data_IF_137511336113
#
_entry.id   IF_137511336113
#
_cell.length_a   1.000
_cell.length_b   1.000
_cell.length_c   1.000
_cell.angle_alpha   90.00
_cell.angle_beta   90.00
_cell.angle_gamma   90.00
#
_symmetry.space_group_name_H-M   'P 1'
#
loop_
_entity.id
_entity.type
_entity.pdbx_description
1 polymer ?
#
# COMPACT_ATOMS: atom_id res chain seq x y z
N UNK A 1 -2.03 -25.62 -12.53
CA UNK A 1 -0.85 -24.32 -12.67
C UNK A 1 -1.13 -23.10 -11.65
N UNK A 2 -0.54 -23.06 -10.96
CA UNK A 2 -0.21 -21.96 -10.24
C UNK A 2 0.26 -20.56 -11.11
N UNK A 3 -0.87 -20.36 -11.30
CA UNK A 3 -0.91 -18.60 -11.39
C UNK A 3 0.15 -17.63 -10.99
N UNK A 4 1.52 -17.51 -11.90
CA UNK A 4 2.54 -16.22 -11.67
C UNK A 4 2.37 -15.10 -11.42
N UNK A 5 2.88 -14.60 -10.17
CA UNK A 5 2.23 -13.78 -9.34
C UNK A 5 2.55 -12.77 -10.66
N UNK A 6 1.78 -11.75 -10.91
CA UNK A 6 1.98 -11.04 -11.86
C UNK A 6 3.17 -9.30 -11.29
N UNK A 7 3.56 -9.48 -12.57
CA UNK A 7 5.23 -8.47 -12.41
C UNK A 7 5.25 -8.20 -14.26
N UNK A 8 5.51 -6.84 -14.33
CA UNK A 8 5.78 -6.48 -14.86
C UNK A 8 5.66 -4.65 -15.56
N UNK A 9 5.82 -4.13 -16.43
CA UNK A 9 5.74 -2.66 -16.58
C UNK A 9 4.31 -2.08 -16.56
N UNK A 10 3.91 -0.39 -16.57
CA UNK A 10 2.40 -0.45 -16.31
C UNK A 10 2.81 0.78 -17.34
N UNK A 11 1.90 1.06 -18.68
CA UNK A 11 2.00 2.31 -19.01
C UNK A 11 0.64 2.79 -19.21
N UNK A 12 0.42 4.28 -18.78
CA UNK A 12 -0.27 5.00 -17.85
C UNK A 12 -0.68 5.34 -19.30
N UNK A 13 -2.63 5.67 -19.18
CA UNK A 13 -3.06 5.89 -20.30
C UNK A 13 -3.51 7.74 -20.02
N UNK A 14 -2.82 8.05 -19.04
CA UNK A 14 -3.08 9.68 -18.51
C UNK A 14 -1.62 10.22 -18.05
N UNK A 15 -0.51 9.79 -18.80
CA UNK A 15 0.75 10.11 -18.65
C UNK A 15 0.69 11.08 -18.07
N UNK A 16 0.29 12.56 -18.07
CA UNK A 16 -0.26 13.50 -17.44
C UNK A 16 -0.09 13.70 -15.67
N UNK A 17 -1.21 12.71 -15.47
CA UNK A 17 -1.19 12.50 -14.17
C UNK A 17 0.21 11.40 -13.26
N UNK A 18 0.89 11.01 -14.15
CA UNK A 18 2.02 10.51 -13.27
C UNK A 18 3.55 11.43 -13.27
N UNK A 19 3.59 11.32 -11.67
CA UNK A 19 4.83 12.55 -11.66
C UNK A 19 5.98 11.58 -10.93
N UNK A 20 5.99 10.44 -11.02
CA UNK A 20 7.16 9.44 -10.62
C UNK A 20 7.90 9.11 -11.65
N UNK A 21 8.83 8.54 -11.47
CA UNK A 21 10.26 8.12 -12.06
C UNK A 21 9.75 6.58 -13.54
N UNK A 22 10.07 6.58 -14.86
CA UNK A 22 9.85 5.75 -15.34
C UNK A 22 11.03 5.01 -15.57
N UNK A 23 10.60 3.55 -16.08
CA UNK A 23 9.12 2.59 -16.42
C UNK A 23 8.38 2.55 -14.96
N UNK A 24 7.42 2.47 -14.96
CA UNK A 24 6.47 1.61 -13.65
C UNK A 24 6.26 0.79 -13.66
N UNK A 25 6.72 -0.07 -12.63
CA UNK A 25 6.46 -1.29 -12.39
C UNK A 25 5.37 -1.70 -11.46
N UNK A 26 4.73 -3.11 -11.75
CA UNK A 26 3.84 -3.38 -10.39
C UNK A 26 5.05 -5.14 -10.41
N UNK A 27 4.96 -5.66 -9.09
CA UNK A 27 5.35 -6.88 -8.17
C UNK A 27 4.08 -7.74 -7.98
N UNK A 28 2.86 -7.08 -8.18
CA UNK A 28 1.79 -7.61 -7.78
C UNK A 28 0.54 -7.52 -8.72
N UNK A 29 -0.49 -8.23 -9.01
CA UNK A 29 -1.94 -7.85 -9.48
C UNK A 29 -3.25 -7.04 -8.79
N UNK A 30 -2.23 -6.80 -7.81
CA UNK A 30 -3.15 -5.64 -7.00
C UNK A 30 -2.57 -4.80 -7.29
N UNK A 31 -1.22 -4.10 -7.42
CA UNK A 31 -0.56 -2.96 -7.50
C UNK A 31 -1.05 -2.90 -8.89
N UNK A 32 -0.97 -3.38 -9.90
CA UNK A 32 -1.88 -2.82 -11.24
C UNK A 32 -3.25 -2.53 -11.47
N UNK A 33 -3.67 -3.42 -10.54
CA UNK A 33 -5.40 -2.97 -10.40
C UNK A 33 -5.27 -1.39 -9.69
N UNK A 34 -4.49 -1.49 -8.75
CA UNK A 34 -4.45 0.22 -8.07
C UNK A 34 -4.21 1.39 -9.03
N UNK A 35 -2.65 0.75 -9.75
CA UNK A 35 -2.36 1.95 -11.40
C UNK A 35 -3.63 1.99 -11.86
N UNK A 36 -3.84 1.25 -11.88
CA UNK A 36 -5.20 1.67 -13.35
C UNK A 36 -6.62 2.34 -12.87
N UNK A 37 -6.49 2.23 -11.46
CA UNK A 37 -7.43 2.87 -10.44
C UNK A 37 -7.37 4.53 -10.29
N UNK A 38 -6.10 4.82 -9.89
CA UNK A 38 -5.16 5.91 -10.16
C UNK A 38 -5.28 6.56 -11.29
N UNK A 39 -4.76 5.91 -12.30
CA UNK A 39 -4.57 6.66 -13.71
C UNK A 39 -5.89 7.09 -14.78
N UNK A 40 -6.70 5.91 -13.69
CA UNK A 40 -8.16 6.61 -14.23
C UNK A 40 -9.20 7.11 -13.64
N UNK A 41 -8.72 7.72 -12.40
CA UNK A 41 -9.95 8.15 -11.51
C UNK A 41 -9.96 9.61 -12.01
N UNK A 42 -11.49 10.47 -11.69
CA UNK A 42 -11.24 11.44 -12.28
C UNK A 42 -10.96 12.61 -10.78
N UNK A 43 -10.86 12.42 -9.71
CA UNK A 43 -10.59 13.19 -8.78
C UNK A 43 -8.71 12.66 -8.37
N UNK A 44 -8.23 11.66 -8.81
CA UNK A 44 -6.81 11.77 -8.82
C UNK A 44 -6.41 12.93 -9.84
N UNK A 45 -5.56 14.00 -9.08
CA UNK A 45 -4.75 14.70 -10.04
C UNK A 45 -3.21 14.63 -10.15
N UNK A 46 -3.17 13.91 -9.40
CA UNK A 46 -1.45 13.44 -10.24
C UNK A 46 -0.86 12.10 -8.88
N UNK A 47 -0.27 11.18 -9.01
CA UNK A 47 0.26 9.69 -8.37
C UNK A 47 1.49 9.31 -9.08
N UNK A 48 2.49 8.69 -8.18
CA UNK A 48 3.63 8.28 -8.16
C UNK A 48 3.90 6.67 -7.67
N UNK A 49 4.57 6.10 -7.93
CA UNK A 49 4.89 4.56 -7.47
C UNK A 49 6.37 4.41 -6.93
N UNK A 50 6.51 3.85 -5.69
CA UNK A 50 7.52 4.08 -5.30
C UNK A 50 8.33 5.21 -4.70
N UNK A 51 8.03 6.21 -4.59
CA UNK A 51 8.44 8.31 -4.73
C UNK A 51 9.01 8.17 -3.67
N UNK A 52 8.72 8.04 -2.32
CA UNK A 52 8.71 8.16 -1.15
C UNK A 52 9.62 7.27 -0.37
N UNK A 53 10.65 7.86 0.06
CA UNK A 53 11.56 6.98 1.67
C UNK A 53 11.62 7.58 2.35
N UNK A 54 11.25 6.12 3.53
CA UNK A 54 10.41 7.02 5.15
C UNK A 54 11.46 5.95 5.40
N UNK A 55 12.72 6.76 6.49
CA UNK A 55 13.53 6.33 7.48
C UNK A 55 12.58 5.10 8.54
N UNK A 56 13.12 4.16 8.84
CA UNK A 56 12.51 3.67 9.98
C UNK A 56 13.18 2.72 10.80
N UNK A 57 13.37 2.01 12.01
CA UNK A 57 14.29 1.31 12.46
C UNK A 57 13.33 0.04 12.47
N UNK A 58 14.28 -1.00 12.07
CA UNK A 58 13.57 -2.87 11.73
C UNK A 58 14.08 -3.08 12.95
N UNK A 59 13.06 -3.91 13.58
CA UNK A 59 12.76 -4.29 15.26
C UNK A 59 13.62 -5.67 14.60
N UNK A 60 13.59 -6.53 13.81
CA UNK A 60 13.81 -7.80 13.48
C UNK A 60 15.62 -7.57 13.13
N UNK A 61 15.98 -6.88 12.44
CA UNK A 61 17.02 -6.56 12.25
C UNK A 61 17.87 -5.88 13.21
N UNK A 62 17.14 -4.85 14.07
CA UNK A 62 18.16 -4.13 14.89
C UNK A 62 18.44 -2.91 14.62
N UNK A 63 18.29 -2.57 13.23
CA UNK A 63 18.93 -1.33 12.67
C UNK A 63 18.30 -0.54 12.14
N UNK A 64 18.92 0.56 11.66
CA UNK A 64 17.99 1.32 10.93
C UNK A 64 18.26 1.04 9.39
N UNK A 65 17.08 1.23 8.34
CA UNK A 65 16.47 0.83 7.11
C UNK A 65 15.62 2.01 6.77
N UNK A 66 15.04 1.73 5.20
CA UNK A 66 14.62 2.70 4.35
C UNK A 66 12.89 2.09 4.50
N UNK A 67 11.91 2.32 3.83
CA UNK A 67 10.67 2.18 3.29
C UNK A 67 10.19 2.97 2.54
N UNK A 68 9.89 2.13 1.36
CA UNK A 68 9.50 2.23 0.14
C UNK A 68 7.82 2.19 0.47
N UNK A 69 7.14 3.20 0.58
CA UNK A 69 5.64 3.06 0.17
C UNK A 69 5.20 2.77 -1.50
N UNK A 70 4.46 1.75 -1.51
CA UNK A 70 3.99 1.72 -3.25
C UNK A 70 3.50 2.52 -4.13
N UNK A 71 2.76 3.52 -3.27
CA UNK A 71 2.26 4.87 -3.96
C UNK A 71 2.47 5.99 -3.18
N UNK A 72 2.03 7.12 -4.32
CA UNK A 72 1.45 8.39 -3.62
C UNK A 72 0.86 9.23 -4.29
N UNK A 73 -0.36 9.90 -4.07
CA UNK A 73 -1.56 10.08 -4.74
C UNK A 73 -1.71 11.87 -4.18
N UNK A 74 -1.95 12.59 -5.08
CA UNK A 74 -2.80 14.03 -4.86
C UNK A 74 -4.37 13.93 -5.38
N UNK A 75 -4.99 14.20 -4.57
CA UNK A 75 -6.90 13.79 -5.12
C UNK A 75 -7.21 14.95 -4.41
N UNK A 76 -8.42 15.20 -5.46
CA UNK A 76 -9.69 16.48 -5.32
C UNK A 76 -10.27 16.11 -4.15
N UNK A 77 -11.10 16.57 -3.15
CA UNK A 77 -12.29 16.25 -2.76
C UNK A 77 -13.28 16.18 -3.92
N UNK A 78 -14.23 15.37 -3.32
CA UNK A 78 -15.44 15.13 -4.23
C UNK A 78 -16.65 16.35 -3.81
N UNK A 79 -16.78 16.58 -3.27
CA UNK A 79 -17.93 17.90 -2.06
C UNK A 79 -17.50 19.07 -3.30
N UNK A 80 -16.64 19.56 -4.41
CA UNK A 80 -16.53 20.79 -4.88
C UNK A 80 -15.66 21.93 -4.73
N UNK A 81 -15.32 21.87 -3.64
CA UNK A 81 -14.58 22.82 -2.51
C UNK A 81 -13.44 23.16 -3.09
N UNK A 82 -12.54 21.99 -4.20
CA UNK A 82 -11.41 21.78 -4.65
C UNK A 82 -10.65 22.10 -3.46
N UNK A 83 -10.87 21.48 -2.54
CA UNK A 83 -9.47 20.94 -1.24
C UNK A 83 -8.69 19.65 -2.01
N UNK A 84 -7.51 19.62 -1.82
CA UNK A 84 -6.63 18.55 -2.14
C UNK A 84 -6.10 18.09 -0.76
N UNK A 85 -6.28 16.57 -1.26
CA UNK A 85 -5.68 15.91 -0.23
C UNK A 85 -4.60 15.21 -0.78
N UNK A 86 -3.30 14.83 0.21
CA UNK A 86 -1.70 14.19 -0.30
C UNK A 86 -2.38 12.59 0.34
N UNK A 87 -1.98 11.64 -0.37
CA UNK A 87 -1.88 10.38 0.53
C UNK A 87 -0.89 9.64 0.12
N UNK A 88 -0.34 8.41 1.36
CA UNK A 88 0.90 7.55 0.61
C UNK A 88 0.08 6.35 1.15
N UNK A 89 -0.17 5.34 0.14
CA UNK A 89 -1.06 4.41 0.29
C UNK A 89 0.43 2.97 -0.21
N UNK A 90 -0.24 2.06 0.71
CA UNK A 90 0.66 0.65 1.06
C UNK A 90 -0.03 -0.56 0.65
N UNK A 91 -0.44 -1.17 -0.29
CA UNK A 91 -0.91 -2.55 -1.13
C UNK A 91 -0.38 -3.76 -0.17
N UNK A 92 -1.21 -4.68 0.28
CA UNK A 92 -0.54 -5.70 1.44
C UNK A 92 -2.28 -6.75 1.83
N UNK A 93 -1.23 -7.88 1.70
CA UNK A 93 -2.47 -9.05 1.97
C UNK A 93 -2.64 -8.65 4.09
N UNK A 94 -3.73 -9.08 4.18
CA UNK A 94 -4.35 -9.33 5.21
C UNK A 94 -3.82 -10.01 6.43
N UNK A 95 -2.91 -10.96 5.29
CA UNK A 95 -2.31 -12.05 6.47
C UNK A 95 -0.73 -11.07 7.27
N UNK A 96 -0.52 -9.92 5.97
CA UNK A 96 0.88 -9.43 6.08
C UNK A 96 0.42 -8.29 7.38
N UNK A 97 -0.84 -7.92 7.53
CA UNK A 97 -1.64 -6.64 8.21
C UNK A 97 -1.14 -7.14 9.88
N UNK A 98 -0.27 -6.74 10.74
CA UNK A 98 -0.33 -6.11 12.01
C UNK A 98 -1.63 -6.62 12.55
N UNK A 99 -1.97 -7.47 12.93
CA UNK A 99 -2.97 -7.72 14.55
C UNK A 99 -3.87 -8.87 13.72
N UNK A 100 -3.23 -9.14 12.07
CA UNK A 100 -4.34 -10.23 11.60
C UNK A 100 -3.95 -11.24 12.38
N UNK A 101 -5.11 -12.51 12.21
CA UNK A 101 -5.09 -13.82 12.87
C UNK A 101 -5.93 -14.81 12.27
N UNK A 102 -5.39 -15.80 12.04
CA UNK A 102 -6.28 -17.13 11.13
C UNK A 102 -7.51 -16.81 11.63
N UNK A 103 -8.67 -16.89 10.73
CA UNK A 103 -10.28 -17.51 10.99
C UNK A 103 -10.37 -18.81 11.73
N UNK A 104 -11.15 -18.85 12.76
CA UNK A 104 -11.42 -19.99 13.37
C UNK A 104 -12.11 -21.38 12.25
N UNK A 105 -11.57 -22.27 12.11
CA UNK A 105 -11.87 -23.01 11.73
C UNK A 105 -13.39 -23.69 12.02
N UNK A 106 -14.71 -23.83 11.43
CA UNK A 106 -15.94 -23.64 11.65
C UNK A 106 -16.00 -25.23 12.16
N UNK A 107 -15.54 -26.41 11.42
CA UNK A 107 -15.52 -27.71 11.58
C UNK A 107 -15.01 -27.60 12.92
N UNK A 108 -13.99 -27.41 13.29
CA UNK A 108 -13.42 -27.95 14.10
C UNK A 108 -12.69 -26.96 15.78
N UNK A 109 -13.49 -25.65 15.72
CA UNK A 109 -13.88 -24.71 16.45
C UNK A 109 -11.91 -24.39 16.68
N UNK A 110 -11.01 -24.88 15.84
CA UNK A 110 -9.90 -23.96 16.84
C UNK A 110 -9.60 -22.82 15.56
N UNK A 111 -7.98 -22.22 15.85
CA UNK A 111 -7.55 -21.15 15.30
C UNK A 111 -6.23 -21.98 14.74
N UNK A 112 -5.66 -21.74 13.67
CA UNK A 112 -4.04 -22.00 13.80
C UNK A 112 -3.62 -20.97 13.61
N UNK A 113 -2.10 -20.96 14.46
CA UNK A 113 -1.21 -20.22 14.97
C UNK A 113 -0.63 -19.91 13.61
N UNK A 114 -0.25 -18.36 13.30
CA UNK A 114 0.57 -18.04 12.00
C UNK A 114 1.54 -18.68 11.89
N UNK A 115 2.05 -18.92 10.55
CA UNK A 115 3.71 -19.29 10.77
C UNK A 115 4.19 -17.76 11.25
N UNK A 116 6.29 -18.49 11.33
CA UNK A 116 6.49 -17.49 12.18
C UNK A 116 6.98 -16.49 11.29
N UNK A 117 7.12 -17.01 10.06
CA UNK A 117 7.71 -16.09 8.70
C UNK A 117 6.60 -14.68 8.76
N UNK A 118 5.20 -15.15 8.81
CA UNK A 118 4.00 -13.88 8.63
C UNK A 118 4.18 -13.08 9.83
N UNK A 119 4.17 -13.79 11.64
CA UNK A 119 4.71 -12.96 12.33
C UNK A 119 5.97 -12.06 12.27
N UNK A 120 7.45 -12.70 11.73
CA UNK A 120 7.96 -11.56 11.59
C UNK A 120 7.80 -10.68 10.82
N UNK A 121 6.72 -10.88 9.38
CA UNK A 121 6.65 -9.56 8.30
C UNK A 121 5.93 -8.42 9.29
N UNK A 122 4.61 -9.25 10.15
CA UNK A 122 3.98 -8.31 10.51
C UNK A 122 4.50 -7.52 11.59
N UNK A 123 5.31 -8.00 12.43
CA UNK A 123 6.38 -6.70 13.08
C UNK A 123 7.53 -6.01 12.61
N UNK A 124 7.54 -6.09 11.52
CA UNK A 124 8.54 -5.17 10.79
C UNK A 124 7.39 -4.11 9.93
N UNK A 125 6.20 -5.09 9.30
CA UNK A 125 5.03 -4.17 9.20
C UNK A 125 4.70 -3.07 9.88
N UNK A 126 4.31 -3.45 11.25
CA UNK A 126 3.86 -2.63 12.15
C UNK A 126 5.15 -1.05 12.64
N UNK A 127 6.08 -1.59 12.18
CA UNK A 127 7.48 -0.38 12.50
C UNK A 127 7.05 0.01 11.29
N UNK A 128 6.95 -0.27 9.97
CA UNK A 128 7.55 0.65 8.49
C UNK A 128 6.18 1.63 8.90
N UNK A 129 4.60 1.46 8.70
CA UNK A 129 3.66 1.90 8.97
C UNK A 129 3.67 3.00 10.40
N UNK A 130 4.14 2.67 11.51
CA UNK A 130 4.56 3.55 12.63
C UNK A 130 5.09 4.81 12.16
N UNK A 131 6.58 4.42 11.29
CA UNK A 131 7.06 5.66 10.70
C UNK A 131 5.96 6.27 9.51
N UNK A 132 5.68 5.74 8.80
CA UNK A 132 5.22 6.23 7.48
C UNK A 132 3.69 7.28 8.00
N UNK A 133 2.90 6.67 9.18
CA UNK A 133 2.18 7.85 9.85
C UNK A 133 2.61 8.74 10.36
N UNK A 134 3.93 8.65 10.71
CA UNK A 134 4.50 10.02 11.99
C UNK A 134 4.83 10.67 10.85
N UNK A 135 5.21 9.96 9.72
CA UNK A 135 5.82 10.90 8.05
C UNK A 135 4.27 11.62 7.77
N UNK A 136 3.46 10.97 7.35
CA UNK A 136 2.54 11.64 7.02
C UNK A 136 1.62 12.94 8.09
N UNK A 137 1.46 12.83 9.17
CA UNK A 137 1.33 13.99 10.03
C UNK A 137 1.71 14.89 10.12
N UNK A 138 3.31 14.61 9.87
CA UNK A 138 4.13 15.98 10.29
C UNK A 138 3.34 16.57 8.94
N UNK A 139 2.74 16.18 7.39
CA UNK A 139 3.06 17.19 6.14
C UNK A 139 1.47 17.05 6.39
N UNK A 140 0.77 16.82 7.29
CA UNK A 140 -1.06 16.86 6.82
C UNK A 140 -1.05 15.80 5.78
N UNK A 141 -0.82 15.24 5.77
CA UNK A 141 -1.13 13.58 4.56
C UNK A 141 -1.79 12.41 5.26
N UNK A 142 -2.00 11.66 4.70
CA UNK A 142 -2.79 10.55 5.02
C UNK A 142 -1.91 9.36 4.72
N UNK A 143 -1.63 8.29 5.56
CA UNK A 143 -1.45 7.20 5.41
C UNK A 143 -2.50 6.05 5.35
N UNK A 144 -2.34 5.09 4.19
CA UNK A 144 -3.57 4.34 3.80
C UNK A 144 -2.99 3.19 3.72
N UNK A 145 -3.41 1.82 4.12
CA UNK A 145 -3.55 -0.03 3.73
C UNK A 145 -4.56 0.03 2.85
N UNK A 146 -3.70 -0.62 1.76
CA UNK A 146 -5.28 -1.59 0.70
C UNK A 146 -4.97 -2.43 0.89
N UNK A 147 -5.69 -3.67 1.20
CA UNK A 147 -5.70 -4.66 1.05
C UNK A 147 -7.01 -5.54 0.04
N UNK A 148 -7.25 -6.75 0.29
CA UNK A 148 -7.79 -7.52 -1.09
C UNK A 148 -9.62 -6.57 -0.78
N UNK A 149 -9.89 -6.46 0.86
CA UNK A 149 -11.29 -6.19 1.43
C UNK A 149 -11.58 -4.57 0.21
N UNK A 150 -10.20 -3.64 0.41
CA UNK A 150 -10.21 -2.51 0.23
C UNK A 150 -9.99 -2.25 -1.15
N UNK A 151 -9.50 -2.90 -2.03
CA UNK A 151 -8.89 -2.72 -3.17
C UNK A 151 -10.06 -2.22 -4.14
N UNK A 152 -11.25 -3.16 -4.10
CA UNK A 152 -12.07 -2.93 -5.19
C UNK A 152 -13.31 -1.69 -4.67
N UNK A 153 -13.09 -1.45 -3.43
CA UNK A 153 -13.77 -0.76 -2.71
C UNK A 153 -13.48 0.89 -2.34
N UNK A 154 -11.89 0.94 -3.34
CA UNK A 154 -11.09 1.97 -2.90
C UNK A 154 -11.75 3.24 -3.26
N UNK A 155 -12.59 4.26 -2.51
CA UNK A 155 -13.16 5.32 -2.81
C UNK A 155 -12.59 6.72 -2.45
#
# INVERSE_FOLDING_TARGET
MARKPAKGEFTPVNPSKYVGTMPITYRSSWEISMMMWLDKHPYVLAWASESISIPYYNPVKQAWSVYIPDFFLVYADGTGNGAKHCEIVEVKPQKEIPGYVNPINERTGKQAKLSQVTQLAQAVNLAKWKAAEAYCKKRGWRFRIVDERTLYNYK
#
